data_IF_389308649920
#
_entry.id   IF_389308649920
#
_cell.length_a   1.000
_cell.length_b   1.000
_cell.length_c   1.000
_cell.angle_alpha   90.00
_cell.angle_beta   90.00
_cell.angle_gamma   90.00
#
_symmetry.space_group_name_H-M   'P 1'
#
loop_
_entity.id
_entity.type
_entity.pdbx_description
1 polymer ?
#
# COMPACT_ATOMS: atom_id res chain seq x y z
N UNK A 1 22.28 1.86 -8.22
CA UNK A 1 21.88 3.47 -8.54
C UNK A 1 22.94 4.10 -7.39
N UNK A 2 23.48 4.99 -7.52
CA UNK A 2 24.25 6.26 -5.84
C UNK A 2 23.18 6.61 -5.37
N UNK A 3 21.84 6.99 -6.20
CA UNK A 3 20.66 8.06 -5.79
C UNK A 3 19.82 7.00 -4.78
N UNK A 4 20.07 5.49 -5.00
CA UNK A 4 18.98 4.65 -4.14
C UNK A 4 19.44 4.47 -2.84
N UNK A 5 18.39 4.94 -2.05
CA UNK A 5 18.61 4.92 -0.27
C UNK A 5 19.24 6.17 0.20
N UNK A 6 18.64 7.23 -0.78
CA UNK A 6 19.43 8.39 -0.18
C UNK A 6 18.03 9.35 0.56
N UNK A 7 18.02 10.30 1.44
CA UNK A 7 17.19 11.28 1.82
C UNK A 7 16.88 11.85 0.59
N UNK A 8 17.67 12.61 -0.19
CA UNK A 8 17.36 13.45 -1.29
C UNK A 8 17.18 12.91 -2.62
N UNK A 9 16.78 11.59 -2.67
CA UNK A 9 16.24 11.59 -4.33
C UNK A 9 15.23 10.18 -4.06
N UNK A 10 15.48 9.60 -3.09
CA UNK A 10 14.52 8.12 -3.49
C UNK A 10 13.37 8.32 -2.10
N UNK A 11 14.31 8.00 -0.51
CA UNK A 11 13.65 7.91 0.78
C UNK A 11 13.78 6.37 0.94
N UNK A 12 13.08 5.76 1.88
CA UNK A 12 12.94 4.35 2.72
C UNK A 12 11.91 3.66 2.19
N UNK A 13 12.48 2.73 2.97
CA UNK A 13 11.60 1.44 2.90
C UNK A 13 9.85 2.11 3.04
N UNK A 14 9.33 2.72 3.32
CA UNK A 14 7.92 3.59 3.40
C UNK A 14 7.61 4.62 2.67
N UNK A 15 8.62 5.39 2.18
CA UNK A 15 8.46 5.95 0.69
C UNK A 15 8.14 5.85 -0.21
N UNK A 16 9.01 4.78 -0.96
CA UNK A 16 9.24 3.68 -1.93
C UNK A 16 8.37 2.56 -1.76
N UNK A 17 8.44 1.57 -1.41
CA UNK A 17 7.95 0.30 -1.20
C UNK A 17 6.77 0.28 -0.53
N UNK A 18 6.59 1.00 1.07
CA UNK A 18 5.18 0.53 1.69
C UNK A 18 4.08 1.93 1.24
N UNK A 19 4.25 2.68 -0.24
CA UNK A 19 3.41 3.70 -0.70
C UNK A 19 2.63 3.54 -0.97
N UNK A 20 2.40 2.35 -2.01
CA UNK A 20 1.58 1.57 -3.06
C UNK A 20 0.32 1.09 -1.84
N UNK A 21 1.13 0.49 -0.42
CA UNK A 21 0.03 -0.39 0.31
C UNK A 21 -0.60 0.74 1.25
N UNK A 22 -0.10 1.88 1.58
CA UNK A 22 -0.45 2.99 2.16
C UNK A 22 -1.62 3.78 1.04
N UNK A 23 -1.33 3.93 0.03
CA UNK A 23 -2.71 3.85 -0.85
C UNK A 23 -3.95 3.21 -0.65
N UNK A 24 -3.71 2.12 -1.14
CA UNK A 24 -4.69 1.25 -0.97
C UNK A 24 -5.61 0.77 0.15
N UNK A 25 -4.94 0.80 1.32
CA UNK A 25 -5.60 0.77 2.70
C UNK A 25 -6.30 2.08 2.80
N UNK A 26 -6.15 3.49 2.15
CA UNK A 26 -6.64 4.65 2.69
C UNK A 26 -7.88 3.98 1.67
N UNK A 27 -7.62 3.96 0.57
CA UNK A 27 -9.03 3.69 -0.61
C UNK A 27 -9.83 2.41 -0.04
N UNK A 28 -9.24 1.22 0.25
CA UNK A 28 -10.40 -0.07 0.63
C UNK A 28 -10.56 0.55 2.13
N UNK A 29 -10.41 1.46 3.30
CA UNK A 29 -10.91 1.20 4.51
C UNK A 29 -11.37 2.39 4.94
N UNK A 30 -10.64 3.44 3.93
CA UNK A 30 -11.14 5.09 4.19
C UNK A 30 -9.92 5.97 5.10
N UNK A 31 -10.36 6.83 5.40
CA UNK A 31 -9.47 8.05 5.12
C UNK A 31 -8.30 7.91 7.03
N UNK A 32 -7.57 7.87 7.06
CA UNK A 32 -6.19 7.48 7.99
C UNK A 32 -6.42 8.68 9.04
N UNK A 33 -6.64 8.13 10.36
CA UNK A 33 -7.44 9.20 11.80
C UNK A 33 -5.39 9.57 12.50
N UNK A 34 -5.09 8.39 12.62
CA UNK A 34 -3.79 8.05 13.52
C UNK A 34 -2.75 7.30 13.12
N UNK A 35 -1.34 7.48 13.21
CA UNK A 35 -0.37 6.73 13.02
C UNK A 35 0.33 6.92 14.14
N UNK A 36 1.24 5.57 14.43
CA UNK A 36 2.41 5.61 15.36
C UNK A 36 3.72 4.39 14.41
N UNK A 37 4.53 4.85 14.34
CA UNK A 37 5.44 4.22 13.42
C UNK A 37 6.98 4.31 14.45
N UNK A 38 7.33 2.77 13.87
CA UNK A 38 8.89 2.20 14.45
C UNK A 38 10.00 2.00 13.21
N UNK A 39 10.75 2.85 12.99
CA UNK A 39 11.83 2.85 11.51
C UNK A 39 13.12 1.77 12.52
N UNK A 40 13.85 1.39 11.04
CA UNK A 40 15.30 1.07 11.81
C UNK A 40 15.74 0.91 10.07
N UNK A 41 17.22 0.83 10.34
CA UNK A 41 18.53 1.29 8.51
C UNK A 41 19.24 0.41 9.43
N UNK A 42 19.38 -0.69 8.40
CA UNK A 42 20.10 -2.15 8.53
C UNK A 42 21.28 -2.17 8.07
N UNK A 43 20.88 -1.60 6.99
CA UNK A 43 21.76 -1.72 5.54
C UNK A 43 22.98 0.10 5.37
N UNK A 44 23.76 -0.34 5.23
CA UNK A 44 24.84 0.99 4.88
C UNK A 44 23.77 1.66 4.06
N UNK A 45 22.60 2.39 4.12
CA UNK A 45 22.54 3.30 3.10
C UNK A 45 21.74 4.31 4.42
N UNK A 46 21.20 5.66 3.64
CA UNK A 46 20.99 6.74 4.91
C UNK A 46 19.54 6.68 5.13
N UNK A 47 18.65 5.91 4.36
CA UNK A 47 17.11 5.67 5.06
C UNK A 47 17.23 4.67 5.65
N UNK A 48 15.98 4.34 6.37
CA UNK A 48 14.97 3.32 6.66
C UNK A 48 14.56 2.14 6.13
N UNK A 49 15.24 0.57 5.80
CA UNK A 49 15.08 -0.68 5.53
C UNK A 49 14.19 -1.35 5.84
N UNK A 50 13.27 -0.76 7.03
CA UNK A 50 12.75 -1.83 7.77
C UNK A 50 11.69 -0.57 9.22
N UNK A 51 10.35 -1.53 8.93
CA UNK A 51 9.86 -0.47 9.51
C UNK A 51 7.99 -1.14 10.05
N UNK A 52 7.47 -0.93 11.34
CA UNK A 52 6.44 -0.54 11.60
C UNK A 52 5.15 0.45 11.10
N UNK A 53 3.93 0.26 11.55
CA UNK A 53 3.52 1.40 11.57
C UNK A 53 2.06 0.54 12.03
N UNK A 54 1.24 1.17 12.69
CA UNK A 54 0.23 0.96 13.41
C UNK A 54 -0.35 2.02 12.91
N UNK A 55 -1.60 1.89 12.95
CA UNK A 55 -3.14 2.17 11.88
C UNK A 55 -3.93 2.90 12.75
N UNK A 56 -5.11 3.95 13.17
CA UNK A 56 -6.41 4.12 13.64
C UNK A 56 -7.17 5.02 12.34
N UNK A 57 -7.81 4.11 11.68
CA UNK A 57 -8.90 5.28 10.80
C UNK A 57 -10.16 5.73 11.35
N UNK A 58 -10.66 6.69 10.71
CA UNK A 58 -11.14 7.73 11.26
C UNK A 58 -12.97 6.81 11.47
N UNK A 59 -13.38 5.96 10.88
CA UNK A 59 -13.85 4.83 11.10
C UNK A 59 -14.26 3.49 12.24
N UNK A 60 -13.13 4.23 12.61
CA UNK A 60 -12.79 3.56 14.29
C UNK A 60 -11.76 1.97 14.07
N UNK A 61 -11.58 1.83 12.60
CA UNK A 61 -10.99 -0.05 12.35
C UNK A 61 -9.17 0.53 12.80
N UNK A 62 -8.92 -0.02 12.99
CA UNK A 62 -7.62 -0.54 13.63
C UNK A 62 -6.21 -1.76 12.27
N UNK A 63 -5.31 -1.14 12.46
CA UNK A 63 -4.47 -1.90 11.58
C UNK A 63 -2.88 -1.88 12.22
N UNK A 64 -1.89 -2.91 11.49
CA UNK A 64 -0.89 -2.82 11.64
C UNK A 64 -0.25 -2.79 10.19
N UNK A 65 0.70 -2.31 9.67
CA UNK A 65 1.60 -2.98 8.45
C UNK A 65 3.21 -2.94 9.01
N UNK A 66 3.62 -3.84 8.20
CA UNK A 66 5.10 -3.96 8.50
C UNK A 66 5.83 -3.95 6.90
N UNK A 67 6.54 -3.09 6.81
CA UNK A 67 7.74 -2.75 5.81
C UNK A 67 9.36 -3.83 6.17
N UNK A 68 10.09 -4.54 4.57
CA UNK A 68 11.15 -4.67 5.26
C UNK A 68 11.75 -5.01 3.39
N UNK A 69 13.06 -4.40 3.38
CA UNK A 69 13.98 -4.47 2.32
C UNK A 69 14.78 -5.54 2.53
N UNK A 70 14.43 -6.09 3.64
CA UNK A 70 16.06 -7.34 4.00
C UNK A 70 14.93 -8.63 4.02
N UNK A 71 15.05 -9.04 2.56
CA UNK A 71 14.20 -10.85 2.26
C UNK A 71 15.61 -11.04 1.70
N UNK A 72 15.92 -12.63 2.00
CA UNK A 72 16.68 -13.21 1.26
C UNK A 72 16.04 -14.74 1.04
N UNK A 73 16.41 -15.41 -0.40
CA UNK A 73 17.49 -14.86 -1.44
C UNK A 73 16.57 -13.87 -2.36
N UNK A 74 15.20 -13.75 -1.85
CA UNK A 74 14.25 -12.85 -2.94
C UNK A 74 13.01 -12.49 -2.41
N UNK A 75 12.12 -11.19 -2.95
CA UNK A 75 11.16 -11.13 -1.88
C UNK A 75 10.49 -12.07 -1.82
N UNK A 76 9.90 -12.20 -0.35
CA UNK A 76 8.63 -13.62 -0.04
C UNK A 76 7.23 -12.94 -0.84
N UNK A 77 6.41 -11.88 -0.21
CA UNK A 77 5.20 -11.62 -0.34
C UNK A 77 5.22 -10.00 -0.01
N UNK A 78 3.85 -9.65 -0.95
CA UNK A 78 3.14 -8.27 -0.17
C UNK A 78 1.62 -8.99 -0.05
N UNK A 79 1.41 -8.69 1.44
CA UNK A 79 0.03 -9.07 1.29
C UNK A 79 -0.60 -7.78 2.38
N UNK A 80 -2.30 -7.94 2.13
CA UNK A 80 -3.30 -7.51 2.85
C UNK A 80 -4.11 -8.15 3.17
N UNK A 81 -4.55 -8.19 4.85
CA UNK A 81 -5.55 -8.79 5.24
C UNK A 81 -6.40 -7.93 6.26
N UNK A 82 -8.00 -7.87 6.04
CA UNK A 82 -8.74 -7.72 6.09
C UNK A 82 -9.60 -8.51 6.50
N UNK A 83 -10.47 -7.80 8.35
CA UNK A 83 -10.76 -8.86 8.72
C UNK A 83 -12.23 -7.43 9.22
N UNK A 84 -13.44 -7.90 9.09
CA UNK A 84 -14.62 -7.16 9.39
C UNK A 84 -15.57 -8.10 9.92
N UNK A 85 -16.33 -7.12 10.60
CA UNK A 85 -17.56 -7.97 11.33
C UNK A 85 -18.23 -8.80 10.15
N UNK A 86 -18.25 -9.18 8.92
CA UNK A 86 -19.43 -9.63 8.36
C UNK A 86 -18.49 -10.27 6.65
N UNK A 87 -17.35 -10.25 6.89
CA UNK A 87 -15.96 -10.65 6.23
C UNK A 87 -14.80 -10.90 6.48
N UNK A 88 -14.15 -11.51 5.90
CA UNK A 88 -12.65 -11.61 5.90
C UNK A 88 -12.15 -11.86 4.81
N UNK A 89 -11.28 -10.75 4.47
CA UNK A 89 -10.33 -10.46 2.56
C UNK A 89 -8.83 -10.83 3.14
N UNK A 90 -8.24 -11.88 2.35
CA UNK A 90 -6.67 -11.80 2.14
C UNK A 90 -6.25 -11.41 0.78
N UNK A 91 -5.92 -10.66 0.29
CA UNK A 91 -4.82 -10.35 -0.90
C UNK A 91 -3.62 -10.32 -0.69
N UNK A 92 -3.08 -10.87 -1.75
CA UNK A 92 -1.75 -11.35 -1.94
C UNK A 92 -0.68 -11.98 -3.20
N UNK A 93 0.07 -12.54 -3.05
CA UNK A 93 0.80 -12.60 -4.32
C UNK A 93 2.16 -11.78 -4.89
N UNK A 94 2.81 -11.86 -5.54
CA UNK A 94 4.28 -10.75 -5.89
C UNK A 94 3.99 -10.07 -6.59
N UNK A 95 2.48 -9.53 -6.69
CA UNK A 95 2.45 -7.91 -7.15
C UNK A 95 0.42 -7.99 -6.75
N UNK A 96 0.32 -8.50 -5.68
CA UNK A 96 -0.31 -8.15 -4.96
C UNK A 96 -2.05 -8.53 -5.95
N UNK A 97 -1.77 -9.98 -6.77
CA UNK A 97 -2.22 -10.35 -7.82
C UNK A 97 -3.34 -11.54 -7.52
N UNK A 98 -3.26 -11.94 -6.23
CA UNK A 98 -4.13 -12.79 -5.72
C UNK A 98 -4.82 -12.88 -4.53
N UNK A 99 -6.25 -13.25 -4.87
CA UNK A 99 -7.01 -12.99 -3.94
C UNK A 99 -7.07 -14.38 -3.02
N UNK A 100 -6.56 -14.33 -1.83
CA UNK A 100 -6.39 -16.07 -1.37
C UNK A 100 -7.18 -16.31 -0.62
N UNK A 101 -8.46 -15.18 0.17
CA UNK A 101 -9.25 -15.66 0.56
C UNK A 101 -10.17 -14.74 0.69
N UNK A 102 -11.81 -15.03 0.31
CA UNK A 102 -12.63 -14.09 0.70
C UNK A 102 -13.67 -15.13 0.77
N UNK A 103 -14.34 -14.14 1.85
CA UNK A 103 -15.38 -14.96 2.40
C UNK A 103 -16.39 -14.01 3.16
N UNK A 104 -17.69 -13.46 3.34
CA UNK A 104 -18.54 -13.05 3.34
C UNK A 104 -20.01 -13.27 4.28
N UNK A 105 -20.30 -13.12 5.30
CA UNK A 105 -21.83 -13.69 5.92
C UNK A 105 -22.62 -13.77 5.02
N UNK A 106 -23.03 -12.56 3.94
CA UNK A 106 -23.60 -12.95 2.43
C UNK A 106 -23.18 -13.11 1.69
N UNK A 107 -23.76 -13.78 0.46
CA UNK A 107 -23.03 -14.61 -0.96
C UNK A 107 -23.99 -12.88 -1.95
N UNK A 108 -22.63 -12.62 -2.54
CA UNK A 108 -22.96 -11.43 -3.63
C UNK A 108 -23.18 -12.09 -4.83
N UNK A 109 -23.03 -12.17 -5.64
CA UNK A 109 -23.72 -12.22 -7.55
C UNK A 109 -22.17 -12.39 -7.78
N UNK A 110 -21.37 -11.49 -7.69
CA UNK A 110 -19.99 -10.99 -7.69
C UNK A 110 -19.00 -12.31 -7.34
N UNK A 111 -19.67 -12.70 -6.42
CA UNK A 111 -18.49 -13.84 -5.56
C UNK A 111 -17.50 -14.71 -6.26
N UNK A 112 -18.55 -15.21 -7.31
CA UNK A 112 -18.23 -16.53 -8.27
C UNK A 112 -16.76 -15.82 -9.24
N UNK A 113 -16.55 -14.34 -9.72
CA UNK A 113 -16.01 -14.12 -10.60
C UNK A 113 -14.36 -13.43 -9.97
N UNK A 114 -14.64 -13.64 -8.18
CA UNK A 114 -13.35 -13.48 -7.33
C UNK A 114 -12.19 -14.08 -8.08
N UNK A 115 -12.18 -15.51 -8.43
CA UNK A 115 -11.55 -15.95 -8.82
C UNK A 115 -10.97 -15.47 -9.79
N UNK A 116 -11.86 -15.26 -10.79
CA UNK A 116 -11.09 -15.00 -12.11
C UNK A 116 -10.46 -13.49 -12.14
N UNK A 117 -10.55 -13.25 -11.13
CA UNK A 117 -9.40 -11.87 -11.12
C UNK A 117 -8.40 -11.63 -10.67
N UNK A 118 -7.83 -13.19 -10.61
CA UNK A 118 -6.05 -14.13 -10.08
C UNK A 118 -5.67 -14.02 -11.29
N UNK A 119 -4.94 -13.40 -11.32
CA UNK A 119 -3.89 -13.53 -12.37
C UNK A 119 -1.83 -14.15 -11.95
N UNK A 120 -1.73 -14.87 -13.30
CA UNK A 120 -0.24 -15.43 -13.14
C UNK A 120 0.74 -14.37 -13.18
N UNK A 121 1.44 -13.80 -12.74
CA UNK A 121 2.74 -12.93 -13.13
C UNK A 121 4.08 -13.11 -12.61
N UNK A 122 5.62 -12.68 -12.97
CA UNK A 122 6.42 -13.21 -12.44
C UNK A 122 7.10 -11.67 -12.56
N UNK A 123 6.52 -10.49 -12.74
CA UNK A 123 6.63 -9.10 -12.41
C UNK A 123 5.64 -8.71 -11.37
N UNK A 124 6.55 -7.92 -10.22
CA UNK A 124 6.24 -7.18 -9.39
C UNK A 124 5.14 -6.24 -9.52
N UNK A 125 5.03 -5.81 -10.76
CA UNK A 125 4.52 -4.66 -11.67
C UNK A 125 2.93 -4.88 -11.98
N UNK A 126 2.91 -6.81 -12.05
CA UNK A 126 1.43 -6.88 -12.64
C UNK A 126 1.44 -6.21 -14.04
N UNK A 127 -0.47 -6.26 -14.22
CA UNK A 127 -0.78 -5.75 -15.70
C UNK A 127 -1.42 -4.34 -14.74
N UNK A 128 -1.34 -3.65 -14.27
CA UNK A 128 -1.97 -2.31 -13.99
C UNK A 128 -1.86 -0.84 -14.81
N UNK A 129 -0.18 -0.65 -15.00
CA UNK A 129 0.21 0.32 -15.99
C UNK A 129 -0.53 -0.03 -17.18
N UNK A 130 -0.89 -0.48 -17.98
CA UNK A 130 -1.87 -0.39 -19.08
C UNK A 130 -2.74 0.58 -18.59
N UNK A 131 -3.58 -0.10 -17.51
CA UNK A 131 -5.29 0.44 -17.62
C UNK A 131 -4.77 2.25 -17.19
N UNK A 132 -4.08 2.40 -16.34
CA UNK A 132 -3.42 3.69 -15.93
C UNK A 132 -3.32 4.36 -16.96
N UNK A 133 -2.51 4.31 -17.49
CA UNK A 133 -2.05 5.05 -19.04
C UNK A 133 -3.65 4.98 -19.99
N UNK A 134 -4.17 4.27 -19.77
CA UNK A 134 -5.06 4.19 -20.98
C UNK A 134 -5.93 5.41 -20.65
N UNK A 135 -6.58 5.29 -18.83
CA UNK A 135 -6.68 6.49 -18.41
C UNK A 135 -6.44 7.41 -18.35
N UNK A 136 -4.77 8.04 -18.67
CA UNK A 136 -4.07 9.29 -18.37
C UNK A 136 -4.39 9.62 -20.02
N UNK A 137 -4.47 9.00 -21.06
CA UNK A 137 -4.39 9.30 -22.91
C UNK A 137 -6.01 9.59 -22.74
N UNK A 138 -7.27 8.82 -22.07
CA UNK A 138 -8.50 9.56 -21.95
C UNK A 138 -8.92 10.72 -21.70
N UNK A 139 -8.29 10.86 -20.38
CA UNK A 139 -8.13 12.44 -20.10
C UNK A 139 -7.97 13.48 -20.68
N UNK A 140 -6.42 13.39 -21.34
CA UNK A 140 -5.85 14.18 -21.98
C UNK A 140 -6.80 14.16 -23.50
N UNK A 141 -7.45 13.40 -24.05
CA UNK A 141 -8.57 13.71 -24.82
C UNK A 141 -10.04 13.64 -24.69
N UNK A 142 -9.89 14.82 -23.16
CA UNK A 142 -11.23 15.04 -23.07
C UNK A 142 -12.16 14.23 -22.61
N UNK A 143 -11.87 13.26 -22.54
CA UNK A 143 -13.29 11.88 -22.68
C UNK A 143 -13.72 11.61 -21.48
N UNK A 144 -12.93 11.64 -19.67
CA UNK A 144 -13.25 11.56 -19.06
C UNK A 144 -12.40 12.17 -17.70
N UNK A 145 -12.52 12.21 -16.48
CA UNK A 145 -11.80 12.70 -15.50
C UNK A 145 -10.73 11.56 -15.11
N UNK A 146 -9.91 12.18 -14.46
CA UNK A 146 -8.97 11.17 -13.86
C UNK A 146 -9.00 10.49 -12.76
N UNK A 147 -8.98 9.25 -12.56
CA UNK A 147 -9.33 7.85 -11.81
C UNK A 147 -8.38 8.33 -10.41
N UNK A 148 -7.35 8.87 -10.93
CA UNK A 148 -6.10 9.37 -9.95
C UNK A 148 -5.26 10.82 -10.30
N UNK A 149 -5.96 11.67 -9.27
CA UNK A 149 -5.24 13.00 -9.44
C UNK A 149 -4.10 13.38 -8.23
N UNK A 150 -3.83 14.14 -8.33
CA UNK A 150 -2.20 15.00 -7.60
C UNK A 150 -3.22 15.00 -5.65
N UNK A 151 -4.15 15.10 -5.67
CA UNK A 151 -5.04 15.21 -4.35
C UNK A 151 -5.39 14.04 -3.68
N UNK A 152 -5.59 13.07 -4.96
CA UNK A 152 -5.08 11.43 -4.04
C UNK A 152 -4.24 11.23 -3.75
N UNK A 153 -3.13 11.45 -4.20
CA UNK A 153 -1.92 11.10 -3.80
C UNK A 153 -0.98 11.77 -2.75
N UNK A 154 -2.51 13.07 -2.62
CA UNK A 154 -1.43 13.67 -1.47
C UNK A 154 -1.72 13.26 0.23
N UNK A 155 -3.03 12.27 0.04
CA UNK A 155 -3.82 11.79 0.90
C UNK A 155 -2.55 10.57 1.23
N UNK A 156 -1.93 9.54 0.65
CA UNK A 156 -0.71 9.09 0.71
C UNK A 156 0.63 9.48 1.19
N UNK A 157 0.53 10.20 0.68
CA UNK A 157 1.75 11.40 1.38
C UNK A 157 1.72 11.62 2.74
N UNK A 158 0.46 12.65 2.87
CA UNK A 158 0.36 13.09 4.09
C UNK A 158 0.79 11.87 5.18
N UNK A 159 -0.03 10.44 5.19
CA UNK A 159 0.22 9.47 6.08
C UNK A 159 1.76 9.15 6.06
N UNK A 160 2.69 9.03 4.86
CA UNK A 160 3.97 8.80 4.84
C UNK A 160 4.46 9.35 5.64
N UNK A 161 4.32 11.14 5.67
CA UNK A 161 4.55 12.12 6.46
C UNK A 161 4.99 11.85 7.91
N UNK A 162 3.16 11.74 8.02
CA UNK A 162 3.04 11.40 9.51
C UNK A 162 3.64 10.50 10.03
N UNK A 163 3.99 9.16 9.62
CA UNK A 163 4.55 7.80 10.06
C UNK A 163 6.05 8.10 10.06
N UNK A 164 7.26 9.28 9.43
CA UNK A 164 8.47 9.70 9.73
C UNK A 164 8.45 10.55 11.11
N UNK A 165 7.86 11.47 11.02
CA UNK A 165 7.25 12.28 11.96
C UNK A 165 7.27 11.53 13.39
N UNK A 166 6.27 10.21 13.14
CA UNK A 166 6.17 9.62 14.30
C UNK A 166 6.94 8.57 14.90
N UNK A 167 8.13 8.08 13.93
CA UNK A 167 9.19 7.25 14.16
C UNK A 167 10.04 7.82 14.76
N UNK A 168 10.38 9.71 14.32
CA UNK A 168 11.29 10.55 14.77
C UNK A 168 11.06 11.33 15.55
N UNK A 169 9.86 11.64 16.25
CA UNK A 169 9.52 11.95 17.35
C UNK A 169 9.20 11.07 18.71
N UNK A 170 8.89 10.01 18.56
CA UNK A 170 8.96 8.33 19.47
C UNK A 170 7.51 8.99 19.85
N UNK A 171 6.36 9.38 19.07
CA UNK A 171 4.82 9.99 19.47
C UNK A 171 3.78 9.47 18.70
N UNK A 172 2.82 9.50 18.53
CA UNK A 172 1.55 9.25 17.81
C UNK A 172 0.92 10.59 16.92
N UNK A 173 1.16 10.62 15.97
CA UNK A 173 0.74 11.41 15.07
C UNK A 173 -0.97 11.77 14.29
N UNK A 174 -1.59 12.50 14.69
CA UNK A 174 -2.75 12.99 13.86
C UNK A 174 -3.05 13.59 12.95
#
# INVERSE_FOLDING_TARGET
AEWRGTWEFDGGAFMNQASHYVDLLDWLIGPIDKVQAMMSTTRDIEVEDTGVLNVKWRNGALGSMSVTMLTYPKNLEGSIVILGEKGTVRVGGVAVNEIQHWEFDESKDYDDQVKDANYQTTSIYGFGHPLYYKNVVEVLQGGTEPETDGREGLKSLEVLIAAYLSARDNNTVS
#
